data_IF_819313014661
#
_entry.id   IF_819313014661
#
_cell.length_a   1.000
_cell.length_b   1.000
_cell.length_c   1.000
_cell.angle_alpha   90.00
_cell.angle_beta   90.00
_cell.angle_gamma   90.00
#
_symmetry.space_group_name_H-M   'P 1'
#
loop_
_entity.id
_entity.type
_entity.pdbx_description
1 polymer ?
#
# COMPACT_ATOMS: atom_id res chain seq x y z
N UNK A 1 -13.75 23.90 5.95
CA UNK A 1 -12.92 22.77 6.35
C UNK A 1 -11.90 22.93 7.42
N UNK A 2 -11.87 22.15 8.48
CA UNK A 2 -10.97 22.56 9.52
C UNK A 2 -9.93 21.58 9.25
N UNK A 3 -8.74 22.50 10.30
CA UNK A 3 -7.08 22.33 9.80
C UNK A 3 -6.77 20.86 10.49
N UNK A 4 -7.59 20.24 11.33
CA UNK A 4 -7.22 19.33 11.55
C UNK A 4 -7.54 17.99 10.83
N UNK A 5 -7.97 18.09 10.01
CA UNK A 5 -7.71 17.05 8.56
C UNK A 5 -6.57 16.67 7.61
N UNK A 6 -5.82 17.82 7.67
CA UNK A 6 -4.24 17.46 7.47
C UNK A 6 -3.50 17.47 8.05
N UNK A 7 -3.23 17.15 9.31
CA UNK A 7 -2.38 16.93 10.36
C UNK A 7 -2.16 14.89 9.84
N UNK A 8 -0.77 15.29 9.17
CA UNK A 8 -0.14 14.03 9.38
C UNK A 8 -0.01 13.40 10.98
N UNK A 9 -0.78 12.21 11.15
CA UNK A 9 -0.57 12.12 13.08
C UNK A 9 1.43 12.12 13.20
N UNK A 10 1.58 12.67 14.44
CA UNK A 10 3.15 12.76 14.88
C UNK A 10 3.64 11.05 14.65
N UNK A 11 2.57 10.07 14.83
CA UNK A 11 3.18 8.48 14.38
C UNK A 11 3.32 8.24 13.05
N UNK A 12 2.77 8.60 11.99
CA UNK A 12 3.47 8.90 10.84
C UNK A 12 4.14 8.82 10.51
N UNK A 13 4.58 10.27 10.75
CA UNK A 13 6.10 10.93 10.61
C UNK A 13 7.08 10.04 10.83
N UNK A 14 6.70 9.55 12.23
CA UNK A 14 7.88 8.69 13.06
C UNK A 14 8.07 7.77 12.24
N UNK A 15 7.31 6.92 11.79
CA UNK A 15 7.25 5.32 10.80
C UNK A 15 7.33 5.76 9.67
N UNK A 16 7.09 6.76 9.43
CA UNK A 16 7.65 7.07 7.91
C UNK A 16 9.07 7.37 7.80
N UNK A 17 9.57 8.06 8.86
CA UNK A 17 11.17 8.05 8.83
C UNK A 17 12.05 6.50 9.35
N UNK A 18 11.37 5.94 9.92
CA UNK A 18 11.42 4.77 10.10
C UNK A 18 11.97 3.54 9.01
N UNK A 19 10.42 3.92 7.91
CA UNK A 19 10.35 3.34 6.19
C UNK A 19 11.81 3.61 6.02
N UNK A 20 12.01 5.11 5.83
CA UNK A 20 13.64 5.59 5.04
C UNK A 20 14.57 4.89 5.57
N UNK A 21 14.37 5.08 7.06
CA UNK A 21 15.53 4.26 7.48
C UNK A 21 16.08 2.62 7.12
N UNK A 22 14.47 2.11 7.25
CA UNK A 22 14.99 0.63 7.27
C UNK A 22 15.05 0.08 5.59
N UNK A 23 14.76 1.86 4.48
CA UNK A 23 14.81 1.53 2.53
C UNK A 23 15.80 2.61 2.67
N UNK A 24 16.92 2.63 2.73
CA UNK A 24 18.06 4.04 2.37
C UNK A 24 17.98 4.12 0.74
N UNK A 25 17.35 3.32 0.10
CA UNK A 25 17.21 3.46 -1.34
C UNK A 25 15.87 4.29 -1.92
N UNK A 26 15.03 4.69 -0.31
CA UNK A 26 14.15 5.99 -0.64
C UNK A 26 14.25 7.28 0.18
N UNK A 27 16.36 7.58 0.30
CA UNK A 27 16.09 8.50 0.72
C UNK A 27 16.07 9.71 -0.04
N UNK A 28 16.17 9.34 -1.53
CA UNK A 28 16.21 10.67 -2.51
C UNK A 28 14.71 10.99 -2.65
N UNK A 29 13.97 10.15 -2.55
CA UNK A 29 12.70 9.71 -2.70
C UNK A 29 12.01 10.78 -1.47
N UNK A 30 12.96 10.80 -0.34
CA UNK A 30 12.12 11.63 1.18
C UNK A 30 12.55 13.05 0.72
N UNK A 31 14.06 13.38 0.15
CA UNK A 31 14.49 14.30 0.46
C UNK A 31 13.76 15.57 -1.38
N UNK A 32 13.32 15.07 -1.77
CA UNK A 32 12.47 15.33 -3.08
C UNK A 32 11.32 16.61 -2.26
N UNK A 33 11.15 17.90 -2.36
CA UNK A 33 9.93 19.05 -2.01
C UNK A 33 8.74 18.01 -3.34
N UNK A 34 8.58 17.49 -4.28
CA UNK A 34 7.59 17.06 -4.76
C UNK A 34 6.78 16.30 -3.68
N UNK A 35 7.35 15.38 -2.94
CA UNK A 35 6.69 14.59 -1.54
C UNK A 35 6.24 15.53 -0.52
N UNK A 36 6.23 16.48 -0.33
CA UNK A 36 6.19 16.85 0.59
C UNK A 36 5.02 18.17 0.27
N UNK A 37 4.07 18.62 1.84
CA UNK A 37 3.12 20.21 1.55
C UNK A 37 3.52 21.44 1.70
N UNK A 38 3.63 22.26 1.36
CA UNK A 38 3.79 23.62 1.64
C UNK A 38 4.44 23.86 3.23
N UNK A 39 4.29 22.97 4.42
CA UNK A 39 4.79 23.32 5.69
C UNK A 39 5.73 21.89 5.64
N UNK A 40 6.11 21.19 4.25
CA UNK A 40 7.41 20.68 4.61
C UNK A 40 7.07 18.76 4.84
N UNK A 41 5.83 18.93 5.35
CA UNK A 41 4.81 17.39 6.04
C UNK A 41 4.71 16.28 4.59
N UNK A 42 5.64 15.36 4.74
CA UNK A 42 5.08 14.27 3.55
C UNK A 42 3.94 14.16 3.30
N UNK A 43 3.86 14.27 2.15
CA UNK A 43 2.30 13.45 1.35
C UNK A 43 2.76 12.02 1.17
N UNK A 44 2.09 11.53 2.43
CA UNK A 44 2.62 9.81 2.15
C UNK A 44 1.90 9.22 1.45
N UNK A 45 0.71 9.56 0.65
CA UNK A 45 -0.37 8.94 -0.48
C UNK A 45 0.63 8.73 -1.76
N UNK A 46 1.44 9.83 -1.95
CA UNK A 46 2.24 9.94 -3.15
C UNK A 46 3.04 8.68 -2.79
N UNK A 47 3.99 9.49 -1.70
CA UNK A 47 5.44 8.20 -1.34
C UNK A 47 5.05 7.16 -1.18
N UNK A 48 4.34 6.74 -0.84
CA UNK A 48 3.71 5.01 -0.91
C UNK A 48 3.52 4.79 -2.42
N UNK A 49 2.70 5.61 -3.04
CA UNK A 49 2.88 5.14 -4.34
C UNK A 49 3.94 5.05 -5.29
N UNK A 50 4.69 5.91 -4.95
CA UNK A 50 6.57 5.22 -5.39
C UNK A 50 6.91 4.19 -4.76
N UNK A 51 7.09 4.31 -4.02
CA UNK A 51 7.40 3.08 -3.02
C UNK A 51 7.07 1.66 -4.09
N UNK A 52 5.67 1.98 -4.19
CA UNK A 52 4.77 0.74 -5.24
C UNK A 52 5.02 0.51 -6.64
N UNK A 53 5.08 1.69 -7.01
CA UNK A 53 5.83 1.78 -8.66
C UNK A 53 7.25 1.07 -8.60
N UNK A 54 8.67 1.83 -7.84
CA UNK A 54 9.51 0.84 -7.65
C UNK A 54 9.51 -0.65 -7.19
N UNK A 55 8.84 -0.92 -6.60
CA UNK A 55 8.56 -2.02 -6.27
C UNK A 55 7.59 -2.88 -7.84
N UNK A 56 6.79 -2.52 -8.60
CA UNK A 56 6.51 -3.36 -9.35
C UNK A 56 7.38 -3.09 -10.54
N UNK A 57 7.97 -2.32 -10.87
CA UNK A 57 9.25 -2.00 -11.56
C UNK A 57 10.55 -3.10 -11.60
N UNK A 58 10.38 -3.61 -10.76
CA UNK A 58 11.20 -4.41 -9.49
C UNK A 58 12.69 -3.83 -9.33
N UNK A 59 12.88 -2.08 -8.88
CA UNK A 59 13.37 -1.56 -8.67
C UNK A 59 14.39 -1.65 -7.25
N UNK A 60 13.60 -2.89 -6.52
CA UNK A 60 13.95 -2.79 -4.99
C UNK A 60 14.46 -3.99 -5.32
N UNK A 61 16.20 -4.12 -5.14
CA UNK A 61 17.00 -5.23 -4.98
C UNK A 61 16.74 -6.49 -5.05
N UNK A 62 17.15 -7.31 -4.47
CA UNK A 62 16.61 -8.88 -4.37
C UNK A 62 15.38 -9.02 -3.96
N UNK A 63 15.19 -10.64 -3.83
CA UNK A 63 13.93 -11.23 -2.94
C UNK A 63 13.37 -10.62 -1.63
N UNK A 64 14.86 -10.90 -1.17
CA UNK A 64 15.03 -10.34 0.65
C UNK A 64 14.47 -9.13 1.00
N UNK A 65 14.63 -8.41 0.02
CA UNK A 65 14.87 -6.76 0.10
C UNK A 65 13.26 -6.46 -0.04
N UNK A 66 12.46 -7.27 -0.98
CA UNK A 66 11.18 -6.98 -1.23
C UNK A 66 10.25 -7.73 -0.34
N UNK A 67 10.88 -8.37 0.48
CA UNK A 67 10.17 -9.27 1.41
C UNK A 67 9.90 -8.36 2.99
N UNK A 68 11.09 -7.86 2.66
CA UNK A 68 11.35 -7.03 4.34
C UNK A 68 10.57 -5.54 4.07
N UNK A 69 10.26 -5.40 3.07
CA UNK A 69 9.47 -4.01 2.77
C UNK A 69 8.09 -4.39 3.07
N UNK A 70 7.77 -5.97 2.35
CA UNK A 70 5.97 -6.33 2.63
C UNK A 70 6.11 -6.53 3.84
N UNK A 71 6.58 -7.02 4.83
CA UNK A 71 6.92 -6.81 6.30
C UNK A 71 6.75 -5.99 6.94
N UNK A 72 7.41 -5.02 6.24
CA UNK A 72 7.22 -3.65 7.37
C UNK A 72 5.97 -3.07 6.88
N UNK A 73 5.56 -2.80 5.63
CA UNK A 73 4.40 -1.98 5.77
C UNK A 73 3.22 -3.34 6.09
N UNK A 74 3.30 -4.24 6.34
CA UNK A 74 1.93 -5.26 6.78
C UNK A 74 2.02 -4.80 8.54
N UNK A 75 3.31 -4.77 9.01
CA UNK A 75 2.96 -3.99 10.41
C UNK A 75 2.71 -3.06 10.67
N UNK A 76 3.31 -2.40 9.30
CA UNK A 76 2.44 -0.96 9.36
C UNK A 76 1.03 -0.88 9.82
N UNK A 77 0.80 -1.58 9.00
CA UNK A 77 -0.90 -1.38 8.38
C UNK A 77 -1.89 -2.22 9.90
N UNK A 78 -1.08 -3.39 10.53
CA UNK A 78 -1.60 -4.28 11.65
C UNK A 78 -1.60 -3.15 13.00
N UNK A 79 -0.78 -2.34 13.21
CA UNK A 79 -0.34 -1.41 14.43
C UNK A 79 -1.05 0.09 13.98
N UNK A 80 -1.36 0.57 12.73
CA UNK A 80 -1.24 1.61 12.24
C UNK A 80 -2.84 2.43 13.01
N UNK A 81 -2.48 3.51 12.88
CA UNK A 81 -4.22 4.35 13.28
C UNK A 81 -4.53 3.95 11.77
N UNK A 82 -5.92 5.00 11.89
CA UNK A 82 -6.77 4.89 10.23
C UNK A 82 -5.75 5.62 8.75
N UNK A 83 -5.23 6.44 9.79
CA UNK A 83 -4.70 7.28 8.44
C UNK A 83 -3.66 6.29 7.76
N UNK A 84 -2.37 5.63 8.62
CA UNK A 84 -1.77 5.00 8.25
C UNK A 84 -2.55 3.77 7.71
N UNK A 85 -3.37 3.20 8.17
CA UNK A 85 -3.82 2.01 7.56
C UNK A 85 -4.44 2.79 5.81
N UNK A 86 -4.96 3.82 5.73
CA UNK A 86 -5.74 4.07 4.74
C UNK A 86 -4.66 4.29 3.70
N UNK A 87 -3.75 5.14 3.98
CA UNK A 87 -2.20 5.11 3.22
C UNK A 87 -1.61 3.77 2.79
N UNK A 88 -1.36 3.25 3.43
CA UNK A 88 -0.81 1.66 3.25
C UNK A 88 -1.96 1.14 2.08
N UNK A 89 -3.50 0.69 2.20
CA UNK A 89 -4.53 0.13 1.76
C UNK A 89 -4.46 0.99 0.32
N UNK A 90 -4.63 2.62 -0.02
CA UNK A 90 -4.98 2.80 -0.89
C UNK A 90 -3.60 3.35 -1.91
N UNK A 91 -2.56 3.58 -1.75
CA UNK A 91 -1.50 4.00 -1.96
C UNK A 91 -0.61 2.98 -2.48
N UNK A 92 -0.44 1.55 -1.50
CA UNK A 92 -0.21 0.75 -1.56
C UNK A 92 -0.49 -0.77 -2.36
N UNK A 93 -1.42 -0.99 -1.64
CA UNK A 93 -2.73 -2.23 -2.35
C UNK A 93 -3.52 -1.80 -3.79
N UNK A 94 -4.04 -0.58 -4.00
CA UNK A 94 -4.19 -0.01 -4.80
C UNK A 94 -3.79 -0.30 -6.09
N UNK A 95 -2.54 0.54 -5.55
CA UNK A 95 -1.67 0.89 -6.72
C UNK A 95 -0.82 -0.81 -7.21
N UNK A 96 -0.70 -1.61 -6.30
CA UNK A 96 -0.11 -3.30 -7.12
C UNK A 96 -1.32 -3.52 -8.20
N UNK A 97 -2.60 -2.99 -7.94
CA UNK A 97 -3.31 -3.66 -9.18
C UNK A 97 -3.75 -5.14 -9.07
N UNK A 98 -5.07 -5.52 -10.15
CA UNK A 98 -5.40 -7.08 -9.45
C UNK A 98 -4.40 -8.11 -10.01
N UNK A 99 -3.28 -7.39 -11.22
CA UNK A 99 -2.89 -8.92 -11.86
C UNK A 99 -1.06 -8.92 -11.04
N UNK A 100 -0.57 -7.91 -9.84
CA UNK A 100 0.63 -7.90 -9.50
C UNK A 100 0.62 -9.17 -8.94
N UNK A 101 2.33 -9.79 -8.91
CA UNK A 101 2.34 -11.08 -8.84
C UNK A 101 2.90 -10.77 -7.39
N UNK A 102 2.98 -9.31 -6.58
CA UNK A 102 3.55 -9.28 -5.32
C UNK A 102 2.11 -9.56 -4.10
N UNK A 103 0.64 -9.52 -5.20
CA UNK A 103 -0.54 -9.99 -4.38
C UNK A 103 -0.11 -11.17 -3.64
N UNK A 104 -0.02 -12.58 -3.79
CA UNK A 104 0.83 -13.61 -3.00
C UNK A 104 2.18 -13.47 -2.28
N UNK A 105 2.68 -12.14 -1.90
CA UNK A 105 3.32 -12.49 -1.10
C UNK A 105 3.46 -11.29 0.30
N UNK A 106 1.79 -10.96 -0.26
CA UNK A 106 1.21 -10.07 1.33
C UNK A 106 1.46 -10.83 2.39
N UNK A 107 1.25 -9.86 3.61
CA UNK A 107 0.59 -10.60 4.77
C UNK A 107 -0.63 -10.75 4.98
N UNK A 108 -1.04 -11.06 6.04
CA UNK A 108 -2.51 -11.71 6.05
C UNK A 108 -3.46 -10.65 6.32
N UNK A 109 -2.93 -9.47 6.64
CA UNK A 109 -3.89 -8.16 7.25
C UNK A 109 -3.84 -7.46 5.49
N UNK A 110 -2.89 -7.19 4.88
CA UNK A 110 -2.86 -6.67 3.24
C UNK A 110 -3.38 -7.39 2.55
N UNK A 111 -3.17 -9.00 2.65
CA UNK A 111 -4.02 -10.01 1.85
C UNK A 111 -5.58 -10.01 1.83
N UNK A 112 -6.41 -9.13 2.91
CA UNK A 112 -7.44 -9.04 3.30
C UNK A 112 -8.08 -7.77 2.29
N UNK A 113 -7.41 -6.68 2.80
CA UNK A 113 -7.37 -5.71 2.22
C UNK A 113 -7.57 -6.03 0.14
N UNK A 114 -6.36 -7.09 -0.04
CA UNK A 114 -6.09 -7.13 -1.87
C UNK A 114 -7.68 -7.68 -1.75
N UNK A 115 -8.46 -9.01 -0.70
CA UNK A 115 -9.17 -9.74 -1.38
C UNK A 115 -10.47 -8.39 -1.40
N UNK A 116 -10.88 -7.73 -0.56
CA UNK A 116 -11.89 -7.03 -0.79
C UNK A 116 -11.74 -5.81 -1.74
N UNK A 117 -10.75 -5.06 -1.97
CA UNK A 117 -10.44 -4.40 -3.13
C UNK A 117 -10.54 -5.36 -5.08
N UNK A 118 -9.96 -6.57 -4.77
CA UNK A 118 -9.75 -7.49 -6.04
C UNK A 118 -10.29 -8.90 -5.56
N UNK A 119 -11.96 -8.88 -5.40
CA UNK A 119 -12.12 -10.04 -5.48
C UNK A 119 -11.63 -11.40 -6.47
N UNK A 120 -12.11 -10.58 -7.60
CA UNK A 120 -11.92 -11.58 -8.99
C UNK A 120 -10.19 -12.08 -9.10
N UNK A 121 -9.45 -11.25 -8.43
CA UNK A 121 -7.74 -11.79 -8.78
C UNK A 121 -7.34 -13.08 -7.47
N UNK A 122 -8.66 -13.22 -6.90
CA UNK A 122 -8.21 -14.23 -5.79
C UNK A 122 -9.36 -15.45 -6.28
N UNK A 123 -9.34 -15.66 -7.26
CA UNK A 123 -10.68 -16.60 -7.59
C UNK A 123 -11.99 -17.12 -7.20
N UNK A 124 -12.53 -15.96 -6.30
CA UNK A 124 -14.43 -15.77 -5.83
C UNK A 124 -14.46 -16.48 -7.64
N UNK A 125 -15.51 -17.45 -7.45
CA UNK A 125 -16.53 -17.67 -8.40
C UNK A 125 -17.49 -16.97 -8.26
N UNK A 126 -17.82 -16.00 -9.19
CA UNK A 126 -19.04 -15.27 -9.22
C UNK A 126 -20.03 -16.24 -8.83
N UNK A 127 -20.84 -16.47 -7.86
CA UNK A 127 -22.26 -17.18 -7.68
C UNK A 127 -23.07 -15.77 -7.85
N UNK A 128 -22.98 -15.75 -9.17
CA UNK A 128 -24.31 -14.98 -10.10
C UNK A 128 -25.32 -16.54 -10.67
N UNK A 129 -26.71 -16.56 -10.12
CA UNK A 129 -27.19 -17.55 -10.58
C UNK A 129 -27.04 -17.91 -11.87
N UNK A 130 -26.79 -18.73 -12.67
CA UNK A 130 -27.13 -19.05 -14.15
C UNK A 130 -28.85 -19.13 -13.84
N UNK A 131 -29.85 -18.67 -14.68
CA UNK A 131 -31.36 -18.77 -15.24
C UNK A 131 -31.00 -20.10 -15.85
N UNK A 132 -31.21 -21.85 -15.43
CA UNK A 132 -31.38 -22.71 -16.26
C UNK A 132 -32.73 -22.50 -17.23
N UNK A 133 -32.23 -22.00 -18.25
CA UNK A 133 -33.30 -21.82 -19.49
C UNK A 133 -33.90 -23.71 -19.18
N UNK A 134 -35.12 -23.45 -18.65
CA UNK A 134 -36.27 -24.92 -19.16
C UNK A 134 -35.92 -25.32 -20.76
N UNK A 135 -35.41 -25.95 -21.63
CA UNK A 135 -36.03 -25.97 -22.51
C UNK A 135 -37.04 -26.62 -22.57
N UNK A 136 -38.17 -25.79 -23.32
CA UNK A 136 -39.65 -26.97 -23.92
C UNK A 136 -39.39 -27.03 -25.35
#
# INVERSE_FOLDING_TARGET
MTDEARRVPGDFESWFEGLVRAFPEFSETNDDDFFRDDDGLVLGHLFVGEITANLVAGRLGDRHRVRALLDFLEAGYATGDAYRQNVIALSFVENLGPRSRHLRHLGPRLTAVARELYPDAFGWRRVWGTPRRARS
#
